data_IF_705691623478
#
_entry.id   IF_705691623478
#
_cell.length_a   1.000
_cell.length_b   1.000
_cell.length_c   1.000
_cell.angle_alpha   90.00
_cell.angle_beta   90.00
_cell.angle_gamma   90.00
#
_symmetry.space_group_name_H-M   'P 1'
#
loop_
_entity.id
_entity.type
_entity.pdbx_description
1 polymer ?
#
# COMPACT_ATOMS: atom_id res chain seq x y z
N UNK A 1 26.70 13.37 6.31
CA UNK A 1 26.11 12.81 5.03
C UNK A 1 24.94 13.05 5.54
N UNK A 2 23.85 13.46 4.47
CA UNK A 2 22.49 14.05 4.64
C UNK A 2 22.01 12.54 4.63
N UNK A 3 21.23 11.67 5.34
CA UNK A 3 20.50 10.34 5.66
C UNK A 3 19.53 11.08 4.62
N UNK A 4 19.46 10.34 3.55
CA UNK A 4 18.29 10.23 2.70
C UNK A 4 17.17 9.36 3.34
N UNK A 5 16.26 10.30 3.80
CA UNK A 5 14.91 9.73 4.26
C UNK A 5 13.98 9.33 3.26
N UNK A 6 13.26 8.17 3.47
CA UNK A 6 12.27 7.58 2.07
C UNK A 6 11.14 7.90 2.94
N UNK A 7 10.09 8.28 2.45
CA UNK A 7 8.55 7.76 2.68
C UNK A 7 7.99 6.29 2.39
N UNK A 8 7.53 5.34 3.20
CA UNK A 8 6.91 4.53 2.28
C UNK A 8 5.45 4.40 3.02
N UNK A 9 5.14 4.14 1.71
CA UNK A 9 3.66 3.66 2.33
C UNK A 9 2.81 2.27 1.97
N UNK A 10 2.78 1.40 3.29
CA UNK A 10 2.16 0.48 3.34
C UNK A 10 0.99 0.18 3.40
N UNK A 11 0.39 -0.60 2.81
CA UNK A 11 -0.97 -0.89 2.11
C UNK A 11 -1.41 -2.63 3.18
N UNK A 12 -2.69 -2.37 3.42
CA UNK A 12 -3.40 -3.42 4.33
C UNK A 12 -5.03 -3.20 4.33
N UNK A 13 -5.35 -4.37 3.66
CA UNK A 13 -6.80 -3.76 3.17
C UNK A 13 -7.47 -2.14 2.85
N UNK A 14 -8.01 -1.46 4.30
CA UNK A 14 -8.59 0.05 3.96
C UNK A 14 -7.67 0.87 4.49
N UNK A 15 -6.63 -0.09 5.54
CA UNK A 15 -5.11 0.96 5.97
C UNK A 15 -3.94 1.01 4.96
N UNK A 16 -4.08 2.49 5.05
CA UNK A 16 -2.28 2.75 4.88
C UNK A 16 -1.58 3.45 5.83
N UNK A 17 -0.75 2.98 6.19
CA UNK A 17 0.54 3.38 7.31
C UNK A 17 1.39 3.89 6.33
N UNK A 18 2.03 5.15 6.88
CA UNK A 18 3.23 6.30 6.42
C UNK A 18 3.68 5.52 6.89
N UNK A 19 5.59 5.42 6.92
CA UNK A 19 6.62 5.13 7.25
C UNK A 19 7.96 5.79 6.74
N UNK A 20 8.19 6.96 7.66
CA UNK A 20 9.86 7.18 6.83
C UNK A 20 10.67 6.24 7.35
N UNK A 21 11.45 5.86 6.78
CA UNK A 21 13.27 5.03 6.84
C UNK A 21 13.81 5.57 5.99
N UNK A 22 15.22 5.06 6.76
CA UNK A 22 16.44 5.63 5.57
C UNK A 22 16.61 4.54 4.44
N UNK A 23 17.77 4.79 3.55
CA UNK A 23 17.41 3.81 2.37
C UNK A 23 18.68 3.01 2.91
N UNK A 24 19.46 2.63 4.12
CA UNK A 24 19.87 1.94 4.82
C UNK A 24 19.52 1.20 5.49
N UNK A 25 18.11 1.25 5.69
CA UNK A 25 17.17 0.28 7.17
C UNK A 25 17.55 -0.89 6.14
N UNK A 26 16.92 -2.08 6.95
CA UNK A 26 16.50 -3.00 6.43
C UNK A 26 15.19 -3.29 6.34
N UNK A 27 14.71 -4.40 6.16
CA UNK A 27 13.45 -4.77 5.77
C UNK A 27 13.03 -5.29 7.42
N UNK A 28 13.63 -5.44 8.47
CA UNK A 28 13.22 -6.12 9.32
C UNK A 28 13.23 -4.55 10.46
N UNK A 29 13.79 -3.54 10.48
CA UNK A 29 14.17 -2.32 10.74
C UNK A 29 12.57 -1.71 10.45
N UNK A 30 11.72 -1.81 9.02
CA UNK A 30 10.39 -1.31 8.69
C UNK A 30 9.74 -2.51 9.34
N UNK A 31 10.11 -3.50 9.40
CA UNK A 31 8.65 -4.08 9.98
C UNK A 31 8.76 -4.22 11.62
N UNK A 32 9.48 -4.02 12.36
CA UNK A 32 9.59 -3.29 13.64
C UNK A 32 9.10 -2.23 14.31
N UNK A 33 9.27 -1.24 12.87
CA UNK A 33 8.07 0.05 13.20
C UNK A 33 7.05 0.16 12.80
N UNK A 34 6.85 -0.59 11.99
CA UNK A 34 5.00 -0.97 11.58
C UNK A 34 4.68 -1.89 13.16
N UNK A 35 5.25 -3.31 13.46
CA UNK A 35 5.08 -3.57 14.58
C UNK A 35 4.50 -2.36 15.50
N UNK A 36 5.07 -1.71 15.99
CA UNK A 36 5.30 -0.62 17.25
C UNK A 36 3.27 0.11 16.79
N UNK A 37 3.63 -0.09 15.86
CA UNK A 37 2.12 0.73 15.40
C UNK A 37 1.03 0.17 15.27
N UNK A 38 0.91 -1.18 14.81
CA UNK A 38 -0.13 -2.27 14.96
C UNK A 38 -0.20 -3.04 16.18
N UNK A 39 0.76 -3.03 16.79
CA UNK A 39 0.85 -3.78 18.15
C UNK A 39 0.65 -5.27 18.14
N UNK A 40 1.65 -5.84 16.98
CA UNK A 40 1.95 -6.81 16.90
C UNK A 40 3.42 -7.19 16.70
N UNK A 41 3.83 -8.73 16.98
CA UNK A 41 5.12 -8.99 16.24
C UNK A 41 5.68 -8.76 15.02
N UNK A 42 6.79 -8.67 14.69
CA UNK A 42 7.61 -8.29 13.40
C UNK A 42 7.45 -9.79 12.78
N UNK A 43 7.65 -10.61 13.69
CA UNK A 43 7.14 -12.39 12.60
C UNK A 43 5.88 -12.53 12.37
N UNK A 44 5.20 -11.81 12.96
CA UNK A 44 3.73 -11.55 12.27
C UNK A 44 3.04 -10.85 11.05
N UNK A 45 4.62 -10.51 11.02
CA UNK A 45 4.38 -9.35 9.38
C UNK A 45 4.96 -9.72 8.40
N UNK A 46 4.44 -10.02 7.31
CA UNK A 46 4.90 -9.96 6.08
C UNK A 46 4.75 -9.04 5.09
N UNK A 47 5.49 -8.24 4.44
CA UNK A 47 5.78 -7.19 3.84
C UNK A 47 5.95 -7.90 2.65
N UNK A 48 5.31 -7.58 1.63
CA UNK A 48 5.17 -7.94 -0.21
C UNK A 48 5.59 -6.94 -1.27
N UNK A 49 5.95 -7.23 -2.33
CA UNK A 49 6.10 -5.96 -3.16
C UNK A 49 5.89 -6.51 -4.40
N UNK A 50 5.77 -5.67 -5.45
CA UNK A 50 5.45 -6.40 -6.98
C UNK A 50 7.36 -6.54 -7.52
N UNK A 51 6.76 -8.32 -7.51
CA UNK A 51 8.12 -8.37 -8.60
C UNK A 51 8.38 -8.45 -9.26
N UNK A 52 8.49 -7.46 -10.47
CA UNK A 52 8.85 -6.84 -11.42
C UNK A 52 9.44 -5.07 -11.41
N UNK A 53 8.55 -4.82 -11.17
CA UNK A 53 9.34 -3.09 -9.87
C UNK A 53 8.36 -2.72 -9.06
N UNK A 54 9.30 -2.79 -7.58
CA UNK A 54 8.44 -1.60 -6.69
C UNK A 54 8.68 -0.48 -7.35
N UNK A 55 6.99 0.23 -7.03
CA UNK A 55 7.16 1.40 -7.75
C UNK A 55 5.86 2.46 -6.73
N UNK A 56 5.68 3.71 -6.81
CA UNK A 56 4.90 4.47 -5.87
C UNK A 56 3.76 4.43 -6.49
N UNK A 57 3.48 3.90 -7.64
CA UNK A 57 1.62 3.43 -8.56
C UNK A 57 1.47 2.10 -7.82
N UNK A 58 0.75 1.59 -7.80
CA UNK A 58 0.24 0.44 -7.94
C UNK A 58 -1.13 0.20 -8.77
N UNK A 59 -0.52 -0.41 -9.62
CA UNK A 59 -2.14 -1.47 -10.24
C UNK A 59 -3.01 -1.98 -9.23
N UNK A 60 -4.02 -1.52 -9.03
CA UNK A 60 -5.39 -1.88 -8.75
C UNK A 60 -5.93 -3.24 -9.39
N UNK A 61 -5.99 -2.99 -10.42
CA UNK A 61 -6.98 -3.68 -11.51
C UNK A 61 -5.99 -5.49 -11.52
N UNK A 62 -4.48 -5.09 -11.53
CA UNK A 62 -3.47 -6.03 -11.85
C UNK A 62 -3.31 -7.00 -10.64
N UNK A 63 -3.63 -6.24 -9.10
CA UNK A 63 -4.06 -6.55 -7.94
C UNK A 63 -5.11 -7.62 -7.79
N UNK A 64 -5.97 -7.03 -8.01
CA UNK A 64 -7.82 -7.40 -7.97
C UNK A 64 -7.47 -8.87 -8.54
N UNK A 65 -7.12 -8.59 -10.11
CA UNK A 65 -7.22 -9.86 -11.02
C UNK A 65 -5.98 -11.21 -10.27
N UNK A 66 -4.86 -10.73 -9.91
CA UNK A 66 -4.05 -11.67 -9.67
C UNK A 66 -2.83 -11.60 -10.49
N UNK A 67 -3.39 -11.20 -11.26
CA UNK A 67 -2.09 -10.82 -12.39
C UNK A 67 -1.01 -10.51 -11.66
N UNK A 68 -0.85 -9.44 -10.63
CA UNK A 68 0.11 -8.84 -9.64
C UNK A 68 0.97 -10.00 -9.27
N UNK A 69 1.86 -10.28 -9.18
CA UNK A 69 2.65 -11.21 -8.41
C UNK A 69 3.59 -10.53 -7.37
N UNK A 70 3.22 -10.74 -6.15
CA UNK A 70 3.66 -10.28 -5.48
C UNK A 70 4.83 -11.50 -4.62
N UNK A 71 5.70 -10.58 -4.22
CA UNK A 71 7.38 -11.42 -3.46
C UNK A 71 7.49 -11.18 -2.39
N UNK A 72 7.61 -11.63 -1.47
CA UNK A 72 8.09 -11.72 0.27
C UNK A 72 9.70 -10.71 -0.15
N UNK A 73 9.65 -9.52 0.54
CA UNK A 73 10.76 -9.18 1.20
C UNK A 73 11.47 -9.60 2.06
N UNK A 74 12.56 -9.97 1.60
CA UNK A 74 13.33 -10.97 2.83
C UNK A 74 13.99 -9.75 3.98
N UNK A 75 14.06 -10.34 5.34
CA UNK A 75 14.36 -9.58 6.24
C UNK A 75 15.88 -8.57 6.20
N UNK A 76 16.81 -9.12 5.82
CA UNK A 76 18.05 -9.11 5.73
C UNK A 76 18.64 -8.01 4.74
N UNK A 77 16.90 -7.33 4.03
CA UNK A 77 17.57 -6.84 2.25
C UNK A 77 17.14 -5.54 2.96
N UNK A 78 18.35 -4.77 2.42
CA UNK A 78 18.00 -2.95 2.80
C UNK A 78 17.58 -2.70 1.30
N UNK A 79 16.90 -1.41 1.94
CA UNK A 79 15.60 -0.69 1.25
C UNK A 79 16.40 -0.23 -0.60
N UNK A 80 17.77 0.36 -0.59
CA UNK A 80 18.63 0.95 -0.83
C UNK A 80 18.58 -0.30 -1.68
N UNK A 81 19.61 -1.19 -2.02
CA UNK A 81 19.21 -2.55 -2.62
C UNK A 81 18.35 -3.17 -3.46
N UNK A 82 16.75 -2.93 -3.14
CA UNK A 82 15.88 -3.30 -3.56
C UNK A 82 15.39 -2.44 -4.44
N UNK A 83 16.22 -1.39 -4.56
CA UNK A 83 15.97 -0.15 -5.36
C UNK A 83 14.24 0.46 -4.94
N UNK A 84 14.18 0.49 -3.74
CA UNK A 84 12.45 1.11 -3.34
C UNK A 84 12.72 2.71 -3.75
N UNK A 85 11.77 3.14 -4.74
CA UNK A 85 12.06 4.68 -4.65
C UNK A 85 11.21 5.57 -3.42
N UNK A 86 11.08 6.29 -2.96
CA UNK A 86 10.68 7.71 -2.60
C UNK A 86 9.24 7.42 -2.64
N UNK A 87 8.15 7.46 -1.84
CA UNK A 87 6.61 7.01 -1.60
C UNK A 87 6.16 5.75 -2.14
N UNK A 88 6.88 4.67 -2.41
CA UNK A 88 7.08 3.50 -2.50
C UNK A 88 5.69 2.90 -1.57
N UNK A 89 5.33 1.97 -3.02
CA UNK A 89 3.73 1.32 -2.54
C UNK A 89 4.06 0.11 -1.75
N UNK A 90 4.22 -0.41 -0.43
CA UNK A 90 4.18 -2.16 -0.03
C UNK A 90 3.10 -2.59 0.38
N UNK A 91 3.01 -3.66 0.71
CA UNK A 91 2.10 -4.23 0.94
C UNK A 91 1.83 -5.31 2.22
N UNK A 92 0.68 -5.50 3.06
CA UNK A 92 1.39 -6.26 4.43
C UNK A 92 0.11 -6.88 4.43
N UNK A 93 0.89 -8.10 4.88
CA UNK A 93 -0.31 -9.61 5.41
C UNK A 93 0.39 -10.19 6.58
N UNK A 94 -0.48 -10.11 7.41
CA UNK A 94 -0.63 -10.86 8.93
C UNK A 94 -0.92 -12.34 9.15
N UNK A 95 0.37 -13.38 10.00
CA UNK A 95 0.70 -14.04 10.00
C UNK A 95 -1.34 -14.53 11.15
N UNK A 96 -2.00 -15.70 10.90
CA UNK A 96 -3.44 -15.62 11.10
C UNK A 96 -3.11 -17.16 12.14
N UNK A 97 -2.85 -17.24 13.15
CA UNK A 97 -2.68 -17.81 14.55
C UNK A 97 -3.71 -19.18 14.57
N UNK A 98 -4.98 -18.18 14.29
CA UNK A 98 -6.34 -19.34 14.61
C UNK A 98 -6.61 -20.11 13.96
N UNK A 99 -5.94 -20.41 12.61
CA UNK A 99 -5.85 -21.95 12.10
C UNK A 99 -5.17 -22.86 12.66
N UNK A 100 -5.56 -24.28 12.26
CA UNK A 100 -4.78 -25.62 12.73
C UNK A 100 -3.07 -25.54 12.49
N UNK A 101 -2.64 -25.14 11.20
CA UNK A 101 -1.19 -24.84 10.49
C UNK A 101 -0.85 -23.51 10.55
N UNK A 102 -1.86 -22.30 10.85
CA UNK A 102 -1.26 -21.15 10.17
C UNK A 102 -1.69 -20.54 9.21
N UNK A 103 -2.10 -19.38 8.93
CA UNK A 103 -1.96 -18.99 7.25
C UNK A 103 -1.67 -17.24 7.46
N UNK A 104 -0.78 -17.35 6.34
CA UNK A 104 -0.84 -15.89 6.00
C UNK A 104 -2.33 -15.27 5.32
N UNK A 105 -2.54 -14.24 5.90
CA UNK A 105 -3.95 -13.10 5.05
C UNK A 105 -3.60 -12.84 4.20
N UNK A 106 -4.79 -13.13 3.03
CA UNK A 106 -4.74 -12.82 1.92
C UNK A 106 -4.35 -11.25 1.32
N UNK A 107 -3.49 -11.21 0.53
CA UNK A 107 -3.32 -9.40 0.75
C UNK A 107 -4.47 -8.77 -0.63
N UNK A 108 -5.69 -8.40 0.08
CA UNK A 108 -6.58 -7.30 -0.42
C UNK A 108 -6.27 -6.02 -0.12
N UNK A 109 -6.40 -5.44 -0.98
CA UNK A 109 -6.20 -3.96 -1.30
C UNK A 109 -7.48 -3.17 -1.87
N UNK A 110 -8.13 -2.42 -0.92
CA UNK A 110 -9.18 -1.83 -1.60
C UNK A 110 -8.92 -0.36 -3.04
N UNK A 111 -9.39 -0.43 -3.59
CA UNK A 111 -8.95 0.35 -4.67
C UNK A 111 -9.44 1.66 -3.92
N UNK A 112 -9.10 2.61 -3.75
CA UNK A 112 -9.12 4.60 -3.40
C UNK A 112 -10.67 4.89 -3.70
N UNK A 113 -11.68 5.21 -3.73
CA UNK A 113 -12.75 5.69 -4.21
C UNK A 113 -12.44 6.77 -4.82
N UNK A 114 -13.08 7.25 -6.24
CA UNK A 114 -13.00 8.29 -6.86
C UNK A 114 -13.38 9.36 -6.40
N UNK A 115 -12.52 10.56 -6.23
CA UNK A 115 -12.81 12.30 -5.71
C UNK A 115 -14.05 12.39 -6.74
N UNK A 116 -15.39 12.24 -6.18
CA UNK A 116 -16.55 13.19 -6.67
C UNK A 116 -16.36 14.01 -6.23
N UNK A 117 -16.51 15.18 -6.65
CA UNK A 117 -16.02 16.27 -6.86
C UNK A 117 -17.43 17.10 -6.63
N UNK A 118 -17.54 17.87 -5.53
CA UNK A 118 -19.48 18.05 -5.34
C UNK A 118 -19.77 19.04 -6.22
N UNK A 119 -19.18 19.28 -7.35
CA UNK A 119 -19.25 20.84 -8.23
C UNK A 119 -19.34 20.59 -9.65
N UNK A 120 -20.41 19.16 -9.74
CA UNK A 120 -20.19 19.01 -11.29
C UNK A 120 -21.35 18.80 -11.46
N UNK A 121 -22.68 18.68 -10.54
CA UNK A 121 -24.39 18.47 -10.62
C UNK A 121 -25.10 19.63 -10.12
N UNK A 122 -24.73 20.70 -11.15
CA UNK A 122 -25.16 21.96 -10.59
C UNK A 122 -25.22 22.75 -12.73
N UNK A 123 -25.49 22.19 -13.53
CA UNK A 123 -25.79 23.52 -14.61
C UNK A 123 -25.96 22.66 -15.67
N UNK A 124 -27.31 21.60 -15.84
CA UNK A 124 -28.29 21.92 -16.71
C UNK A 124 -29.92 21.32 -16.49
N UNK A 125 -30.62 22.47 -15.77
CA UNK A 125 -31.54 22.20 -15.07
C UNK A 125 -32.23 23.50 -15.91
N UNK A 126 -31.50 24.68 -16.36
CA UNK A 126 -32.12 26.21 -17.01
C UNK A 126 -32.33 26.30 -18.27
N UNK A 127 -31.97 25.29 -19.02
CA UNK A 127 -32.34 25.60 -20.68
C UNK A 127 -33.50 25.22 -21.61
N UNK A 128 -34.47 24.42 -20.45
CA UNK A 128 -35.89 24.05 -21.12
C UNK A 128 -37.20 24.60 -20.80
N UNK A 129 -37.07 25.61 -19.98
CA UNK A 129 -37.89 27.05 -19.85
C UNK A 129 -38.25 27.98 -20.51
N UNK A 130 -37.72 28.32 -21.92
CA UNK A 130 -37.53 29.93 -22.11
C UNK A 130 -38.21 29.37 -23.84
N UNK A 131 -38.07 28.58 -24.24
CA UNK A 131 -39.33 27.98 -25.74
C UNK A 131 -40.60 28.08 -25.76
N UNK A 132 -41.42 28.39 -25.11
CA UNK A 132 -42.65 28.51 -25.01
C UNK A 132 -43.24 29.94 -24.05
N UNK A 133 -42.93 31.32 -24.56
CA UNK A 133 -44.02 32.35 -24.75
C UNK A 133 -44.00 32.92 -25.47
#
# INVERSE_FOLDING_TARGET
MPVSSLTLRIKRQKTTYFITASATDTILAVKRRIAKLVSKDARDIRLLAPKEKIASTVDYAALTSGALKLAELEDKAVLDHLNVPDEAVLFMAFWISDVADGKWEPVEVAEPSPIVDPMSESEDAAAAAKASQ
#
